data_IF_339530224190
#
_entry.id   IF_339530224190
#
_cell.length_a   1.000
_cell.length_b   1.000
_cell.length_c   1.000
_cell.angle_alpha   90.00
_cell.angle_beta   90.00
_cell.angle_gamma   90.00
#
_symmetry.space_group_name_H-M   'P 1'
#
loop_
_entity.id
_entity.type
_entity.pdbx_description
1 polymer ?
#
# COMPACT_ATOMS: atom_id res chain seq x y z
N UNK A 1 4.85 24.14 10.85
CA UNK A 1 5.60 23.89 9.61
C UNK A 1 4.43 23.33 8.40
N UNK A 2 4.71 23.92 7.19
CA UNK A 2 3.99 23.90 6.37
C UNK A 2 4.18 22.50 5.81
N UNK A 3 2.96 21.77 5.42
CA UNK A 3 3.23 20.57 4.55
C UNK A 3 3.20 21.43 3.24
N UNK A 4 4.48 20.79 2.34
CA UNK A 4 4.55 21.42 1.33
C UNK A 4 3.68 21.23 0.12
N UNK A 5 3.26 19.79 0.30
CA UNK A 5 2.19 19.31 -0.45
C UNK A 5 1.37 19.68 -0.36
N UNK A 6 0.70 20.66 0.41
CA UNK A 6 -0.77 21.68 0.49
C UNK A 6 -0.92 22.88 -0.42
N UNK A 7 0.40 23.13 -0.93
CA UNK A 7 0.77 23.96 -2.01
C UNK A 7 1.36 24.48 -2.88
N UNK A 8 1.99 23.64 -3.03
CA UNK A 8 2.57 22.99 -4.25
C UNK A 8 2.16 21.63 -4.89
N UNK A 9 1.37 20.91 -4.87
CA UNK A 9 0.72 19.41 -4.98
C UNK A 9 -0.40 19.45 -4.39
N UNK A 10 -1.27 20.36 -4.63
CA UNK A 10 -3.10 20.02 -3.98
C UNK A 10 -3.47 18.76 -4.28
N UNK A 11 -4.03 18.03 -3.41
CA UNK A 11 -4.49 16.72 -3.14
C UNK A 11 -3.23 15.33 -2.69
N UNK A 12 -2.23 15.81 -3.23
CA UNK A 12 -1.29 14.55 -3.24
C UNK A 12 -1.01 13.94 -1.66
N UNK A 13 -1.15 14.72 -0.86
CA UNK A 13 -1.33 13.90 0.41
C UNK A 13 -2.12 12.77 0.81
N UNK A 14 -3.09 12.60 0.10
CA UNK A 14 -4.01 11.24 0.41
C UNK A 14 -2.74 10.25 -0.17
N UNK A 15 -1.77 10.14 -1.13
CA UNK A 15 -1.30 9.19 -1.61
C UNK A 15 -0.70 8.86 -0.46
N UNK A 16 -0.08 9.38 0.51
CA UNK A 16 0.26 8.52 1.68
C UNK A 16 -0.66 7.84 2.43
N UNK A 17 -1.71 8.17 2.58
CA UNK A 17 -2.64 7.21 3.34
C UNK A 17 -3.11 6.34 2.91
N UNK A 18 -2.97 6.37 1.29
CA UNK A 18 -3.31 4.75 0.68
C UNK A 18 -2.57 4.62 0.35
N UNK A 19 -1.57 4.52 0.45
CA UNK A 19 0.32 3.98 -0.25
C UNK A 19 0.28 2.92 1.22
N UNK A 20 0.05 3.47 2.59
CA UNK A 20 0.61 2.67 3.37
C UNK A 20 -0.42 0.97 3.75
N UNK A 21 -1.44 1.03 3.53
CA UNK A 21 -2.29 0.01 3.13
C UNK A 21 -1.64 -1.16 2.42
N UNK A 22 -1.17 -1.35 1.10
CA UNK A 22 -0.44 -1.91 0.61
C UNK A 22 1.01 -2.47 0.98
N UNK A 23 1.87 -1.14 1.30
CA UNK A 23 2.98 -1.44 1.93
C UNK A 23 3.14 -2.46 3.51
N UNK A 24 2.33 -1.97 4.43
CA UNK A 24 1.76 -3.11 5.67
C UNK A 24 1.19 -4.22 5.38
N UNK A 25 0.25 -4.58 4.14
CA UNK A 25 0.26 -6.07 3.90
C UNK A 25 1.55 -6.45 2.93
N UNK A 26 2.13 -6.13 2.03
CA UNK A 26 4.01 -6.73 2.31
C UNK A 26 4.73 -6.68 2.78
N UNK A 27 4.57 -6.02 3.92
CA UNK A 27 5.03 -6.35 5.42
C UNK A 27 4.88 -8.06 5.92
N UNK A 28 3.55 -7.78 6.25
CA UNK A 28 3.03 -9.09 6.68
C UNK A 28 3.00 -10.01 6.41
N UNK A 29 2.77 -10.27 4.54
CA UNK A 29 3.96 -11.01 4.09
C UNK A 29 4.62 -11.86 3.78
N UNK A 30 5.69 -10.31 4.12
CA UNK A 30 7.26 -10.79 3.95
C UNK A 30 7.17 -11.55 5.39
N UNK A 31 6.70 -11.34 6.59
CA UNK A 31 6.91 -12.32 7.71
C UNK A 31 6.13 -13.69 7.73
N UNK A 32 5.27 -13.89 6.41
CA UNK A 32 4.94 -15.36 6.18
C UNK A 32 5.36 -15.94 4.84
N UNK A 33 6.14 -15.52 4.14
CA UNK A 33 6.41 -15.51 2.81
C UNK A 33 7.11 -14.38 2.01
N UNK A 34 8.25 -14.41 3.06
CA UNK A 34 9.68 -13.04 1.88
C UNK A 34 9.55 -13.11 0.74
N UNK A 35 9.42 -14.81 0.22
CA UNK A 35 9.89 -14.70 -1.33
C UNK A 35 8.86 -14.24 -2.52
N UNK A 36 7.25 -14.65 -1.75
CA UNK A 36 6.29 -13.96 -2.46
C UNK A 36 6.18 -12.40 -2.42
N UNK A 37 6.48 -11.76 -0.96
CA UNK A 37 6.10 -10.51 -0.75
C UNK A 37 7.53 -9.89 -1.58
N UNK A 38 8.80 -10.16 -1.89
CA UNK A 38 9.74 -9.67 -3.22
C UNK A 38 9.53 -9.59 -4.33
N UNK A 39 8.96 -10.89 -4.94
CA UNK A 39 8.30 -10.67 -6.03
C UNK A 39 7.00 -9.42 -6.27
N UNK A 40 6.03 -9.22 -5.34
CA UNK A 40 4.95 -8.66 -5.52
C UNK A 40 5.51 -7.36 -5.95
N UNK A 41 6.15 -7.02 -4.67
CA UNK A 41 7.15 -5.27 -4.75
C UNK A 41 7.73 -5.24 -6.28
N UNK A 42 8.94 -6.42 -6.67
CA UNK A 42 9.35 -6.01 -7.69
C UNK A 42 8.42 -5.62 -8.99
N UNK A 43 7.47 -6.68 -8.99
CA UNK A 43 6.02 -6.42 -9.81
C UNK A 43 5.48 -5.20 -9.93
N UNK A 44 5.38 -4.34 -8.88
CA UNK A 44 4.53 -2.95 -8.68
C UNK A 44 5.86 -1.92 -9.28
N UNK A 45 6.59 -2.11 -8.64
CA UNK A 45 8.16 -1.40 -9.44
C UNK A 45 8.06 -1.52 -10.79
N UNK A 46 8.02 -2.64 -11.31
CA UNK A 46 7.94 -2.72 -12.77
C UNK A 46 6.86 -3.02 -13.30
N UNK A 47 5.72 -2.44 -12.56
CA UNK A 47 4.00 -2.12 -13.39
C UNK A 47 4.37 -1.00 -14.88
N UNK A 48 3.69 -1.21 -15.87
CA UNK A 48 3.31 -0.60 -16.85
C UNK A 48 2.90 0.65 -16.76
N UNK A 49 3.56 1.73 -17.27
CA UNK A 49 3.76 3.21 -16.71
C UNK A 49 2.07 3.53 -16.91
N UNK A 50 1.31 2.98 -17.34
CA UNK A 50 -0.24 3.67 -17.37
C UNK A 50 -0.77 2.97 -16.23
N UNK A 51 -0.59 1.82 -15.64
CA UNK A 51 -0.91 0.72 -15.05
C UNK A 51 -2.22 1.67 -13.71
N UNK A 52 -3.52 1.45 -12.90
CA UNK A 52 -3.57 2.13 -12.52
C UNK A 52 -3.59 1.39 -11.09
N UNK A 53 -3.69 2.28 -9.82
CA UNK A 53 -3.04 1.95 -8.89
C UNK A 53 -4.03 0.57 -7.38
N UNK A 54 -4.94 0.92 -8.38
CA UNK A 54 -5.84 -0.30 -7.62
C UNK A 54 -6.12 -1.51 -8.43
N UNK A 55 -5.44 -1.88 -9.92
CA UNK A 55 -5.29 -2.67 -10.59
C UNK A 55 -3.91 -3.29 -10.27
N UNK A 56 -2.69 -2.54 -10.28
CA UNK A 56 -1.17 -2.70 -10.01
C UNK A 56 -1.05 -3.29 -8.35
N UNK A 57 -2.34 -3.17 -6.96
CA UNK A 57 -2.18 -3.77 -6.55
C UNK A 57 -2.51 -5.19 -6.25
N UNK A 58 -3.85 -4.81 -6.94
CA UNK A 58 -4.76 -6.81 -7.11
C UNK A 58 -4.11 -7.46 -7.81
N UNK A 59 -3.35 -6.91 -8.84
CA UNK A 59 -2.45 -8.20 -9.41
C UNK A 59 -1.14 -8.37 -8.76
N UNK A 60 -1.15 -7.88 -7.86
CA UNK A 60 0.53 -8.26 -6.92
C UNK A 60 -0.39 -8.74 -5.33
N UNK A 61 -1.45 -9.70 -5.52
CA UNK A 61 -2.09 -10.47 -4.23
C UNK A 61 -2.69 -9.29 -2.82
N UNK A 62 -2.62 -8.23 -3.16
CA UNK A 62 -2.56 -7.31 -1.79
C UNK A 62 -4.06 -6.53 -2.10
N UNK A 63 -4.89 -6.08 -1.25
CA UNK A 63 -6.14 -5.85 -0.80
C UNK A 63 -6.49 -4.39 -1.77
N UNK A 64 -7.52 -4.01 -1.92
CA UNK A 64 -8.34 -2.52 -2.21
C UNK A 64 -8.37 -1.59 -0.78
N UNK A 65 -7.66 -0.94 -0.65
CA UNK A 65 -7.31 0.48 0.14
C UNK A 65 -8.56 0.73 0.62
N UNK A 66 -9.96 0.83 -0.26
CA UNK A 66 -10.85 1.08 0.44
C UNK A 66 -12.18 0.18 0.72
N UNK A 67 -11.67 -1.27 0.59
CA UNK A 67 -12.41 -2.26 1.30
C UNK A 67 -12.34 -1.93 2.80
N UNK A 68 -13.55 -2.00 3.89
CA UNK A 68 -13.88 -2.22 5.14
C UNK A 68 -13.12 -3.36 5.68
N UNK A 69 -12.88 -4.45 4.99
CA UNK A 69 -12.50 -5.51 5.58
C UNK A 69 -11.01 -5.23 5.68
N UNK A 70 -10.05 -4.44 4.93
CA UNK A 70 -8.89 -4.69 4.93
C UNK A 70 -8.00 -3.23 5.63
N UNK A 71 -9.42 -2.45 5.73
CA UNK A 71 -9.04 -1.30 6.84
C UNK A 71 -8.95 -1.74 8.25
N UNK A 72 -9.99 -2.83 8.54
CA UNK A 72 -9.98 -3.60 10.09
C UNK A 72 -8.50 -4.65 10.00
N UNK A 73 -7.92 -5.09 8.72
CA UNK A 73 -6.95 -5.79 9.47
C UNK A 73 -5.65 -5.17 9.37
N UNK A 74 -5.45 -4.11 8.55
CA UNK A 74 -5.02 -3.06 9.46
C UNK A 74 -4.53 -2.43 10.09
N UNK A 75 -5.68 -2.39 10.75
CA UNK A 75 -5.57 -1.85 12.35
C UNK A 75 -5.67 -2.83 13.26
N UNK A 76 -5.32 -3.99 12.88
CA UNK A 76 -5.23 -5.06 13.77
C UNK A 76 -3.66 -5.42 13.91
N UNK A 77 -2.77 -5.02 12.31
CA UNK A 77 -1.85 -5.24 12.14
C UNK A 77 -0.96 -4.42 13.09
N UNK A 78 -0.94 -3.37 13.07
CA UNK A 78 -0.84 -1.91 13.85
C UNK A 78 -0.60 -2.09 14.98
N UNK A 79 -1.85 -2.72 15.78
CA UNK A 79 -2.06 -2.56 17.03
C UNK A 79 -1.07 -4.33 17.94
N UNK A 80 -0.61 -4.96 16.85
CA UNK A 80 0.06 -6.38 17.30
C UNK A 80 1.23 -5.88 17.04
N UNK A 81 2.21 -4.47 16.59
CA UNK A 81 2.91 -4.29 16.09
C UNK A 81 4.16 -3.24 17.13
N UNK A 82 3.03 -2.84 17.83
CA UNK A 82 3.16 -1.45 18.91
C UNK A 82 3.39 -2.08 20.07
#
# INVERSE_FOLDING_TARGET
MLITHTFQSPLYYISYAVSIVPALELFEMAQTDETAAKNAYFNIMMRDPYSQFIETIDKNGLSSVFSNVTIKQIAAIVDQNT
#
